data_IF_166887319139
#
_entry.id   IF_166887319139
#
_cell.length_a   1.000
_cell.length_b   1.000
_cell.length_c   1.000
_cell.angle_alpha   90.00
_cell.angle_beta   90.00
_cell.angle_gamma   90.00
#
_symmetry.space_group_name_H-M   'P 1'
#
loop_
_entity.id
_entity.type
_entity.pdbx_description
1 polymer ?
#
# COMPACT_ATOMS: atom_id res chain seq x y z
N UNK A 1 1.26 21.56 -7.21
CA UNK A 1 1.55 19.61 -7.49
C UNK A 1 1.78 18.48 -6.39
N UNK A 2 1.88 17.55 -5.78
CA UNK A 2 2.03 16.44 -4.61
C UNK A 2 3.28 16.42 -5.51
N UNK A 3 4.05 16.94 -4.49
CA UNK A 3 5.58 16.47 -4.56
C UNK A 3 5.59 14.73 -4.62
N UNK A 4 6.42 14.00 -5.73
CA UNK A 4 6.57 12.92 -6.03
C UNK A 4 7.72 12.28 -4.78
N UNK A 5 6.91 10.96 -4.22
CA UNK A 5 8.11 10.45 -3.07
C UNK A 5 8.53 9.12 -3.22
N UNK A 6 9.69 9.08 -2.55
CA UNK A 6 10.15 7.76 -3.07
C UNK A 6 10.45 6.98 -1.85
N UNK A 7 10.99 5.50 -2.00
CA UNK A 7 11.49 4.72 -1.24
C UNK A 7 12.61 4.15 -1.50
N UNK A 8 13.93 3.87 -1.25
CA UNK A 8 15.04 3.44 -1.98
C UNK A 8 15.53 2.18 -0.88
N UNK A 9 15.77 0.93 -1.20
CA UNK A 9 16.21 -0.33 -1.00
C UNK A 9 16.26 -0.21 0.80
N UNK A 10 17.08 0.91 1.33
CA UNK A 10 17.08 0.47 3.09
C UNK A 10 16.27 1.03 3.43
N UNK A 11 15.12 1.50 3.00
CA UNK A 11 13.85 1.93 3.32
C UNK A 11 13.85 3.57 3.74
N UNK A 12 14.88 4.55 3.79
CA UNK A 12 14.88 5.79 3.64
C UNK A 12 13.96 6.08 2.65
N UNK A 13 13.03 7.53 3.20
CA UNK A 13 11.81 8.14 2.32
C UNK A 13 12.57 9.39 1.72
N UNK A 14 12.42 9.70 0.27
CA UNK A 14 12.67 10.82 -0.70
C UNK A 14 12.19 11.69 -1.28
N UNK A 15 12.14 12.66 -1.40
CA UNK A 15 11.02 13.80 -1.82
C UNK A 15 11.29 14.43 -2.83
N UNK A 16 10.86 14.48 -4.33
CA UNK A 16 11.37 15.62 -5.47
C UNK A 16 10.58 16.60 -5.34
N UNK A 17 11.95 17.38 -4.79
CA UNK A 17 11.59 19.32 -5.15
C UNK A 17 11.89 19.78 -6.19
N UNK A 18 12.61 19.27 -7.08
CA UNK A 18 13.12 19.43 -8.33
C UNK A 18 12.98 18.55 -9.58
N UNK A 19 12.59 18.93 -11.27
CA UNK A 19 12.61 17.76 -11.33
C UNK A 19 14.08 16.86 -11.47
N UNK A 20 13.82 15.44 -11.49
CA UNK A 20 15.49 14.80 -11.36
C UNK A 20 16.32 15.00 -9.92
N UNK A 21 15.70 15.89 -8.99
CA UNK A 21 16.32 15.96 -7.63
C UNK A 21 15.69 15.61 -6.15
N UNK A 22 16.38 14.79 -5.71
CA UNK A 22 15.26 14.26 -4.20
C UNK A 22 16.36 15.09 -3.13
N UNK A 23 15.19 14.83 -2.19
CA UNK A 23 15.29 15.77 -0.69
C UNK A 23 15.27 14.70 0.29
N UNK A 24 16.37 14.27 0.92
CA UNK A 24 16.20 12.75 2.04
C UNK A 24 15.19 13.65 3.25
N UNK A 25 14.11 13.00 3.05
CA UNK A 25 13.15 13.93 4.13
C UNK A 25 12.33 12.57 5.36
N UNK A 26 13.08 11.83 5.36
CA UNK A 26 13.14 10.59 6.51
C UNK A 26 13.63 9.80 6.16
N UNK A 27 14.50 8.85 7.54
CA UNK A 27 15.24 7.94 7.46
C UNK A 27 14.55 6.54 8.01
N UNK A 28 14.46 5.45 7.57
CA UNK A 28 14.21 4.32 8.48
C UNK A 28 14.97 4.62 9.86
N UNK A 29 13.69 3.90 10.79
CA UNK A 29 14.33 4.08 12.40
C UNK A 29 14.51 5.67 12.92
N UNK A 30 13.70 6.45 12.39
CA UNK A 30 13.38 7.81 12.57
C UNK A 30 14.64 8.90 12.96
N UNK A 31 15.91 8.13 12.53
CA UNK A 31 17.36 9.14 12.74
C UNK A 31 16.77 10.74 12.02
N UNK A 32 17.28 11.44 12.25
CA UNK A 32 17.54 13.20 11.55
C UNK A 32 18.57 12.73 10.96
N UNK A 33 19.80 11.84 11.04
CA UNK A 33 21.17 12.25 10.43
C UNK A 33 20.37 12.13 9.20
N UNK A 34 21.81 12.83 8.24
CA UNK A 34 21.87 12.91 6.64
C UNK A 34 19.90 13.58 6.25
N UNK A 35 18.92 13.93 6.76
CA UNK A 35 17.78 14.30 6.74
C UNK A 35 17.70 16.24 6.12
N UNK A 36 17.48 16.40 4.57
CA UNK A 36 18.03 17.48 4.33
C UNK A 36 19.08 17.67 3.21
N UNK A 37 19.78 16.50 3.50
CA UNK A 37 20.56 15.81 1.86
C UNK A 37 20.13 15.60 0.54
N UNK A 38 20.41 15.97 -0.44
CA UNK A 38 20.30 16.81 -1.72
C UNK A 38 20.79 15.60 -2.48
N UNK A 39 20.08 14.90 -3.59
CA UNK A 39 21.18 14.41 -4.68
C UNK A 39 19.81 13.72 -5.64
N UNK A 40 20.85 13.80 -7.15
CA UNK A 40 20.43 13.08 -8.05
C UNK A 40 18.75 11.83 -8.07
N UNK A 41 18.37 11.50 -8.84
CA UNK A 41 17.61 10.13 -8.98
C UNK A 41 18.05 9.16 -8.99
N UNK A 42 19.28 9.37 -9.87
CA UNK A 42 20.52 8.47 -10.33
C UNK A 42 21.63 8.15 -9.54
N UNK A 43 22.10 9.66 -8.49
CA UNK A 43 22.93 9.27 -7.76
C UNK A 43 22.69 8.28 -6.55
N UNK A 44 21.06 8.47 -6.10
CA UNK A 44 20.40 8.08 -5.18
C UNK A 44 20.10 6.61 -5.44
N UNK A 45 19.92 6.23 -6.87
CA UNK A 45 19.47 4.60 -7.02
C UNK A 45 21.11 4.10 -7.28
N UNK A 46 22.18 4.21 -7.79
CA UNK A 46 23.62 4.32 -7.82
C UNK A 46 24.19 4.02 -6.03
N UNK A 47 24.16 4.68 -5.49
CA UNK A 47 24.33 4.36 -3.76
C UNK A 47 23.02 3.14 -2.53
N UNK A 48 22.12 3.69 -3.00
CA UNK A 48 21.12 3.12 -2.23
C UNK A 48 20.07 1.72 -3.20
N UNK A 49 20.37 1.65 -4.19
CA UNK A 49 19.89 0.07 -4.76
C UNK A 49 18.52 1.55 -5.75
N UNK A 50 16.92 0.46 -6.44
CA UNK A 50 16.22 1.37 -7.02
C UNK A 50 15.02 1.52 -6.13
N UNK A 51 14.73 3.06 -6.90
CA UNK A 51 13.56 3.64 -5.90
C UNK A 51 12.34 3.64 -6.37
N UNK A 52 11.30 2.81 -5.27
CA UNK A 52 9.98 2.62 -5.37
C UNK A 52 8.98 4.46 -5.34
N UNK A 53 8.48 4.27 -5.82
CA UNK A 53 7.21 5.57 -6.07
C UNK A 53 6.49 5.08 -4.74
N UNK A 54 6.40 6.17 -3.83
CA UNK A 54 5.43 6.08 -2.90
C UNK A 54 3.69 6.47 -3.43
N UNK A 55 2.98 5.73 -3.63
CA UNK A 55 1.64 6.26 -3.91
C UNK A 55 0.55 5.84 -3.20
N UNK A 56 0.07 7.23 -2.17
CA UNK A 56 -0.72 7.00 -1.03
C UNK A 56 -1.59 6.51 -1.39
N UNK A 57 -2.55 6.97 -2.17
CA UNK A 57 -3.66 6.36 -2.79
C UNK A 57 -3.75 5.10 -3.00
N UNK A 58 -2.69 4.19 -3.85
CA UNK A 58 -2.46 3.21 -4.23
C UNK A 58 -2.25 2.43 -3.25
N UNK A 59 -1.51 2.87 -2.04
CA UNK A 59 -1.03 1.52 -1.00
C UNK A 59 -2.32 1.71 0.34
N UNK A 60 -3.31 2.71 0.39
CA UNK A 60 -4.50 2.59 0.66
C UNK A 60 -5.44 1.73 0.50
N UNK A 61 -5.65 1.71 -1.05
CA UNK A 61 -6.43 1.23 -1.66
C UNK A 61 -6.31 -0.39 -1.62
N UNK A 62 -4.95 -0.87 -2.00
CA UNK A 62 -4.39 -2.22 -1.46
C UNK A 62 -4.43 -2.42 -0.21
N UNK A 63 -4.36 -1.40 1.00
CA UNK A 63 -4.61 -2.06 2.43
C UNK A 63 -6.14 -2.20 2.67
N UNK A 64 -6.79 -1.32 2.03
CA UNK A 64 -7.95 -1.72 2.18
C UNK A 64 -8.69 -2.99 1.86
N UNK A 65 -8.06 -3.28 0.48
CA UNK A 65 -8.49 -4.24 -0.46
C UNK A 65 -8.40 -5.80 0.66
N UNK A 66 -7.11 -5.95 1.07
CA UNK A 66 -6.49 -6.50 2.16
C UNK A 66 -7.41 -7.00 2.93
N UNK A 67 -7.85 -5.99 3.67
CA UNK A 67 -8.68 -6.11 5.35
C UNK A 67 -10.24 -6.25 4.69
N UNK A 68 -10.74 -6.04 2.92
CA UNK A 68 -12.08 -6.20 2.87
C UNK A 68 -11.46 -8.10 2.20
N UNK A 69 -10.82 -8.42 1.74
CA UNK A 69 -10.46 -10.02 1.62
C UNK A 69 -10.60 -10.76 2.94
N UNK A 70 -9.94 -10.28 4.06
CA UNK A 70 -9.91 -10.83 5.29
C UNK A 70 -11.62 -11.27 5.58
N UNK A 71 -12.00 -10.09 6.21
CA UNK A 71 -13.20 -9.90 6.30
C UNK A 71 -14.25 -11.12 5.67
N UNK A 72 -14.24 -11.01 4.34
CA UNK A 72 -14.28 -11.95 3.06
C UNK A 72 -14.54 -13.46 3.90
N UNK A 73 -13.09 -13.72 4.12
CA UNK A 73 -13.14 -15.20 5.09
C UNK A 73 -13.60 -15.52 6.21
N UNK A 74 -13.46 -14.45 6.87
CA UNK A 74 -14.23 -14.47 8.50
C UNK A 74 -15.35 -14.79 8.17
N UNK A 75 -16.06 -14.03 7.29
CA UNK A 75 -17.57 -14.21 7.09
C UNK A 75 -17.83 -15.24 6.45
N UNK A 76 -16.76 -15.80 6.05
CA UNK A 76 -17.14 -17.89 5.36
C UNK A 76 -17.12 -18.64 6.78
N UNK A 77 -16.05 -18.30 7.63
CA UNK A 77 -15.99 -19.42 8.76
C UNK A 77 -16.66 -19.24 9.75
N UNK A 78 -17.26 -17.55 9.66
CA UNK A 78 -18.94 -17.91 10.18
C UNK A 78 -19.88 -18.92 10.12
N UNK A 79 -19.70 -18.96 8.26
CA UNK A 79 -20.89 -19.70 8.13
C UNK A 79 -20.25 -21.15 8.25
N UNK A 80 -19.45 -22.02 8.15
CA UNK A 80 -18.97 -23.28 8.76
C UNK A 80 -19.42 -23.78 9.79
N UNK A 81 -19.10 -22.47 11.31
CA UNK A 81 -19.90 -22.91 12.35
C UNK A 81 -21.57 -22.53 12.72
N UNK A 82 -22.04 -22.21 11.38
CA UNK A 82 -23.70 -22.24 11.59
C UNK A 82 -24.52 -23.54 11.32
N UNK A 83 -25.42 -23.85 11.86
CA UNK A 83 -26.03 -25.27 11.26
C UNK A 83 -27.50 -25.29 10.55
N UNK A 84 -27.43 -23.89 10.02
CA UNK A 84 -28.97 -24.06 9.51
C UNK A 84 -28.65 -23.56 7.98
N UNK A 85 -29.62 -24.41 7.18
CA UNK A 85 -28.93 -24.01 5.50
C UNK A 85 -29.42 -22.41 4.76
N UNK A 86 -30.40 -21.89 5.66
CA UNK A 86 -30.81 -20.53 4.90
C UNK A 86 -29.14 -19.77 5.09
N UNK A 87 -28.18 -19.58 6.48
CA UNK A 87 -27.61 -19.03 6.47
C UNK A 87 -25.85 -19.05 5.54
N UNK A 88 -26.12 -20.40 4.76
CA UNK A 88 -25.08 -20.70 3.19
C UNK A 88 -25.42 -19.33 2.29
N UNK A 89 -26.52 -19.26 2.21
CA UNK A 89 -27.49 -18.24 0.98
C UNK A 89 -26.86 -17.03 1.49
N UNK A 90 -27.06 -16.69 3.05
CA UNK A 90 -27.22 -14.96 3.14
C UNK A 90 -25.18 -14.99 3.41
N UNK A 91 -24.47 -15.56 4.18
CA UNK A 91 -23.37 -15.44 4.25
C UNK A 91 -22.42 -15.37 3.01
N UNK A 92 -22.65 -17.04 2.25
CA UNK A 92 -21.95 -16.48 0.68
C UNK A 92 -21.90 -15.46 0.09
N UNK A 93 -23.30 -14.94 -0.22
CA UNK A 93 -23.68 -13.63 -0.76
C UNK A 93 -22.74 -12.33 -0.01
N UNK A 94 -22.97 -12.80 1.30
CA UNK A 94 -22.39 -11.54 1.96
C UNK A 94 -20.57 -11.36 1.56
N UNK A 95 -20.03 -12.73 1.91
CA UNK A 95 -18.30 -12.52 1.40
C UNK A 95 -18.59 -12.40 -0.10
N UNK A 96 -19.38 -12.65 -0.83
CA UNK A 96 -18.83 -12.03 -2.60
C UNK A 96 -19.18 -11.16 -2.77
N UNK A 97 -19.71 -10.30 -2.09
CA UNK A 97 -20.11 -8.40 -2.35
C UNK A 97 -19.08 -8.16 -1.79
N UNK A 98 -18.43 -8.61 -0.29
CA UNK A 98 -16.88 -7.74 0.04
C UNK A 98 -15.75 -8.04 -0.79
N UNK A 99 -15.61 -9.41 -1.31
CA UNK A 99 -14.57 -9.51 -2.41
C UNK A 99 -14.54 -8.96 -3.46
N UNK A 100 -15.87 -8.85 -4.63
CA UNK A 100 -16.10 -7.59 -5.21
C UNK A 100 -15.35 -6.37 -5.23
N UNK A 101 -15.85 -6.09 -3.65
CA UNK A 101 -15.68 -4.51 -3.57
C UNK A 101 -13.62 -4.55 -3.71
N UNK A 102 -13.48 -5.30 -3.04
CA UNK A 102 -11.88 -6.00 -2.98
C UNK A 102 -11.14 -5.80 -4.19
N UNK A 103 -11.81 -6.43 -4.79
CA UNK A 103 -11.54 -6.22 -6.39
C UNK A 103 -11.74 -5.21 -7.16
N UNK A 104 -12.40 -4.20 -7.05
CA UNK A 104 -12.34 -3.12 -7.51
C UNK A 104 -11.25 -2.08 -7.26
N UNK A 105 -11.22 -2.39 -5.46
CA UNK A 105 -10.08 -1.33 -5.31
C UNK A 105 -8.69 -1.68 -5.80
N UNK A 106 -8.06 -2.78 -6.28
CA UNK A 106 -6.85 -3.32 -6.73
C UNK A 106 -7.14 -3.20 -8.30
N UNK A 107 -7.88 -2.94 -8.34
CA UNK A 107 -8.34 -2.89 -10.42
C UNK A 107 -8.22 -1.13 -10.74
N UNK A 108 -8.95 -0.28 -9.61
CA UNK A 108 -8.47 1.04 -9.76
C UNK A 108 -7.20 1.53 -8.99
N UNK A 109 -6.22 0.75 -8.83
CA UNK A 109 -5.23 1.36 -8.66
C UNK A 109 -3.90 1.19 -9.56
N UNK A 110 -4.26 0.90 -11.19
CA UNK A 110 -3.43 0.69 -11.99
C UNK A 110 -3.37 1.79 -12.88
#
# INVERSE_FOLDING_TARGET
>A
MSERRFKDQDGDTWTEFEPGMLRLTERVGGSSLFVGTEDSIDDVKDAHGPLTEIRPDTDVRALLADVLEELANDVLEDYWDATDPTSERIYGKIAHRIRGRALKLREGSA
#
